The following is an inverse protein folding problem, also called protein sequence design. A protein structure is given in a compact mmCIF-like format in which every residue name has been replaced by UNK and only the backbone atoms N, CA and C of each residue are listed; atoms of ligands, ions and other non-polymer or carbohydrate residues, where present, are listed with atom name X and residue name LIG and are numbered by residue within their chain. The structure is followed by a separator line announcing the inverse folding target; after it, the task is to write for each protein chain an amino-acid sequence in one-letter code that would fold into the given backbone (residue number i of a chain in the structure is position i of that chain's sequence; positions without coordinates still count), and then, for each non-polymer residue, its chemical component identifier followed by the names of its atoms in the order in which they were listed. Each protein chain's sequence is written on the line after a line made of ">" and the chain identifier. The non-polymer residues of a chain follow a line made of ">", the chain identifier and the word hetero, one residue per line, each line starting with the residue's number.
data_IF_813712955807
#
_entry.id   IF_813712955807
#
_cell.length_a   1.000
_cell.length_b   1.000
_cell.length_c   1.000
_cell.angle_alpha   90.00
_cell.angle_beta   90.00
_cell.angle_gamma   90.00
#
_symmetry.space_group_name_H-M   'P 1'
#
loop_
_entity.id
_entity.type
_entity.pdbx_description
1 polymer ?
#
# COMPACT_ATOMS: atom_id res chain seq x y z
N UNK A 1 -10.26 -16.00 -0.85
CA UNK A 1 -8.97 -16.98 -1.86
C UNK A 1 -8.06 -17.00 -1.27
N UNK A 2 -7.17 -16.24 -0.99
CA UNK A 2 -6.25 -15.84 -0.04
C UNK A 2 -5.74 -16.80 0.95
N UNK A 3 -6.34 -16.88 1.97
CA UNK A 3 -6.78 -17.31 2.96
C UNK A 3 -7.19 -19.20 2.65
N UNK A 4 -7.72 -19.52 1.53
CA UNK A 4 -7.99 -21.06 1.47
C UNK A 4 -6.58 -21.81 1.01
N UNK A 5 -5.81 -21.08 0.13
CA UNK A 5 -4.39 -21.68 0.02
C UNK A 5 -3.68 -21.94 0.87
N UNK A 6 -3.51 -20.55 2.06
CA UNK A 6 -2.91 -20.68 3.48
C UNK A 6 -3.57 -21.71 4.33
N UNK A 7 -4.53 -21.81 4.24
CA UNK A 7 -5.43 -22.85 4.92
C UNK A 7 -4.94 -24.74 4.43
N UNK A 8 -4.50 -24.55 3.43
CA UNK A 8 -4.57 -25.49 2.83
C UNK A 8 -3.37 -25.85 2.36
N UNK A 9 -2.44 -25.23 2.46
CA UNK A 9 -1.04 -25.53 2.97
C UNK A 9 -0.40 -25.68 4.04
N UNK A 10 -1.22 -24.90 5.08
CA UNK A 10 -0.85 -25.34 6.92
C UNK A 10 -1.46 -26.62 6.96
N UNK A 11 -2.64 -26.94 6.49
CA UNK A 11 -2.85 -28.36 6.93
C UNK A 11 -2.05 -29.61 5.96
N UNK A 12 -1.36 -28.94 4.91
CA UNK A 12 -0.67 -30.09 4.78
C UNK A 12 0.48 -30.28 5.25
N UNK A 13 0.98 -29.15 5.32
CA UNK A 13 2.75 -29.20 6.06
C UNK A 13 2.92 -29.21 7.45
N UNK A 14 1.87 -29.50 8.33
CA UNK A 14 2.42 -28.93 9.46
C UNK A 14 2.85 -27.70 10.54
N UNK A 15 2.67 -27.31 11.22
CA UNK A 15 2.62 -26.07 12.24
C UNK A 15 4.23 -25.45 11.86
N UNK A 16 4.98 -26.43 11.95
CA UNK A 16 6.61 -25.87 11.79
C UNK A 16 7.43 -25.74 10.78
N UNK A 17 6.68 -26.35 9.93
CA UNK A 17 6.63 -26.04 7.78
C UNK A 17 6.13 -24.98 7.64
N UNK A 18 5.03 -24.68 7.94
CA UNK A 18 4.20 -24.23 7.69
C UNK A 18 4.59 -22.70 8.32
N UNK A 19 5.01 -22.64 9.67
CA UNK A 19 6.05 -21.48 9.75
C UNK A 19 7.02 -20.77 9.46
N UNK A 20 7.90 -21.84 8.55
CA UNK A 20 9.42 -21.81 7.90
C UNK A 20 8.61 -20.70 6.56
N UNK A 21 7.61 -21.42 6.16
CA UNK A 21 7.49 -20.71 4.56
C UNK A 21 6.33 -19.41 4.97
N UNK A 22 5.66 -19.01 6.26
CA UNK A 22 4.97 -17.98 6.49
C UNK A 22 6.18 -16.56 7.26
N UNK A 23 6.87 -17.14 7.16
CA UNK A 23 8.31 -16.14 8.19
C UNK A 23 9.01 -15.93 6.80
N UNK A 24 9.18 -16.74 5.95
CA UNK A 24 10.27 -16.63 4.43
C UNK A 24 9.18 -15.24 3.66
N UNK A 25 7.82 -15.48 3.65
CA UNK A 25 6.68 -14.53 3.18
C UNK A 25 6.83 -13.09 4.16
N UNK A 26 6.87 -13.28 5.15
CA UNK A 26 6.66 -11.95 6.09
C UNK A 26 7.80 -11.43 5.54
N UNK A 27 8.92 -12.10 6.45
CA UNK A 27 10.40 -11.15 5.64
C UNK A 27 10.56 -10.60 4.26
N UNK A 28 10.17 -11.50 3.37
CA UNK A 28 10.25 -10.70 1.93
C UNK A 28 9.26 -9.57 1.83
N UNK A 29 7.95 -9.55 1.94
CA UNK A 29 6.57 -8.55 2.29
C UNK A 29 7.52 -7.15 3.00
N UNK A 30 8.18 -7.76 4.30
CA UNK A 30 8.59 -6.48 5.22
C UNK A 30 9.49 -5.74 3.90
N UNK A 31 10.59 -6.51 3.31
CA UNK A 31 11.80 -5.81 2.62
C UNK A 31 10.94 -4.38 1.53
N UNK A 32 10.21 -5.65 0.70
CA UNK A 32 9.78 -4.84 -0.30
C UNK A 32 8.50 -3.44 0.39
N UNK A 33 8.41 -3.57 1.45
CA UNK A 33 7.32 -2.50 1.82
C UNK A 33 8.62 -1.31 2.43
N UNK A 34 9.22 -1.94 2.69
CA UNK A 34 10.56 -0.57 2.79
C UNK A 34 11.21 0.24 2.11
N UNK A 35 11.70 -0.68 1.00
CA UNK A 35 12.48 -0.83 0.07
C UNK A 35 11.97 -0.22 -1.58
N UNK A 36 10.30 -0.79 -1.73
CA UNK A 36 9.31 -0.32 -2.71
C UNK A 36 9.43 1.12 -3.21
N UNK A 37 9.79 2.04 -4.07
CA UNK A 37 9.44 2.62 -4.53
C UNK A 37 7.87 2.82 -5.18
N UNK A 38 7.29 4.23 -4.70
CA UNK A 38 5.95 3.82 -5.35
C UNK A 38 5.93 4.76 -7.06
N UNK A 39 6.82 4.32 -7.94
CA UNK A 39 6.91 4.84 -9.40
C UNK A 39 5.53 5.25 -10.01
N UNK A 40 3.99 4.11 -9.24
CA UNK A 40 3.08 4.44 -10.35
C UNK A 40 2.57 6.09 -9.95
N UNK A 41 2.54 7.04 -8.82
CA UNK A 41 1.87 8.15 -8.79
C UNK A 41 2.99 8.70 -9.92
N UNK A 42 3.87 9.56 -10.03
CA UNK A 42 4.35 9.97 -10.36
C UNK A 42 4.01 10.26 -11.78
N UNK A 43 4.07 8.88 -12.25
CA UNK A 43 4.17 8.51 -13.58
C UNK A 43 2.32 8.75 -14.20
N UNK A 44 1.83 8.09 -13.59
CA UNK A 44 0.01 9.30 -13.85
C UNK A 44 -0.06 10.28 -13.87
N UNK A 45 0.36 11.20 -12.87
CA UNK A 45 0.59 12.72 -13.34
C UNK A 45 1.18 13.23 -14.55
N UNK A 46 2.66 12.80 -14.50
CA UNK A 46 2.97 12.95 -15.57
C UNK A 46 3.11 12.21 -17.19
N UNK A 47 2.14 11.14 -17.06
CA UNK A 47 1.49 10.39 -17.73
C UNK A 47 0.14 11.14 -18.53
N UNK A 48 -0.55 11.45 -17.69
CA UNK A 48 -2.18 12.10 -18.23
C UNK A 48 -1.76 13.26 -19.15
N UNK A 49 -0.51 14.29 -18.26
CA UNK A 49 -0.09 15.69 -19.14
C UNK A 49 -0.02 15.04 -20.83
N UNK A 50 1.35 14.41 -20.48
CA UNK A 50 1.95 13.47 -21.81
C UNK A 50 1.04 13.34 -22.73
N UNK A 51 -0.07 12.58 -22.40
CA UNK A 51 -1.09 11.87 -23.65
C UNK A 51 -2.05 12.86 -23.91
N UNK A 52 -2.08 14.18 -22.85
CA UNK A 52 -3.12 15.13 -23.71
C UNK A 52 -2.32 16.03 -24.84
N UNK A 53 -0.87 16.34 -24.47
CA UNK A 53 -0.36 16.89 -25.68
C UNK A 53 0.05 16.50 -26.84
N UNK A 54 -0.14 14.84 -26.78
CA UNK A 54 -0.08 13.69 -28.15
C UNK A 54 1.44 13.83 -28.01
N UNK A 55 1.95 14.00 -27.05
CA UNK A 55 3.83 13.34 -27.33
C UNK A 55 3.86 11.91 -26.60
N UNK A 56 3.98 11.02 -28.25
CA UNK A 56 4.31 9.41 -27.84
C UNK A 56 5.39 9.35 -27.26
N UNK A 57 6.71 9.98 -27.50
CA UNK A 57 7.65 9.84 -27.31
C UNK A 57 7.94 9.96 -25.86
N UNK A 58 7.46 11.40 -25.28
CA UNK A 58 7.67 11.53 -24.16
C UNK A 58 6.82 10.37 -23.34
N UNK A 59 5.92 10.19 -23.53
CA UNK A 59 5.18 9.07 -22.88
C UNK A 59 5.49 7.61 -22.79
N UNK A 60 6.19 7.02 -24.21
CA UNK A 60 7.21 5.82 -24.07
C UNK A 60 8.46 6.35 -23.33
N UNK A 61 9.04 7.25 -22.92
CA UNK A 61 10.37 7.42 -22.49
C UNK A 61 10.21 7.76 -20.86
N UNK A 62 8.82 7.81 -20.43
CA UNK A 62 8.26 8.24 -19.02
C UNK A 62 7.81 6.72 -18.38
N UNK A 63 7.39 5.96 -19.53
CA UNK A 63 7.07 4.51 -19.04
C UNK A 63 8.39 3.59 -19.02
N UNK A 64 9.05 3.79 -19.98
CA UNK A 64 10.37 2.88 -19.85
C UNK A 64 11.15 3.06 -18.47
N UNK A 65 11.24 4.98 -18.03
CA UNK A 65 11.69 4.88 -17.04
C UNK A 65 11.64 4.66 -15.86
N UNK A 66 9.77 4.42 -15.87
CA UNK A 66 8.93 4.21 -14.72
C UNK A 66 9.91 2.99 -14.70
N UNK A 67 9.78 1.99 -15.62
CA UNK A 67 9.81 -0.07 -14.68
C UNK A 67 11.48 0.32 -14.83
N UNK A 68 12.53 1.29 -15.49
CA UNK A 68 13.78 1.12 -14.43
C UNK A 68 14.21 1.62 -13.41
N UNK A 69 13.41 2.26 -12.93
CA UNK A 69 12.86 2.65 -11.05
C UNK A 69 12.64 1.21 -10.63
N UNK A 70 11.24 1.08 -11.15
CA UNK A 70 10.97 -0.55 -10.72
C UNK A 70 11.98 -1.49 -10.60
N UNK A 71 12.49 -1.81 -11.33
CA UNK A 71 13.68 -2.93 -11.78
C UNK A 71 14.51 -2.88 -10.50
N UNK A 72 15.47 -1.69 -10.65
CA UNK A 72 16.43 -1.00 -9.92
C UNK A 72 15.72 -1.04 -8.78
N UNK A 73 14.47 -0.65 -8.36
CA UNK A 73 14.35 -0.91 -6.64
C UNK A 73 14.13 -2.22 -5.90
N UNK A 74 13.65 -3.09 -6.78
CA UNK A 74 13.43 -4.64 -7.25
C UNK A 74 14.54 -5.40 -6.97
N UNK A 75 15.77 -4.79 -7.41
CA UNK A 75 16.77 -5.25 -7.67
C UNK A 75 17.94 -5.40 -6.27
N UNK A 76 17.91 -3.41 -5.71
CA UNK A 76 18.33 -3.15 -4.57
C UNK A 76 17.60 -3.96 -3.08
N UNK A 77 16.40 -4.16 -3.39
CA UNK A 77 15.25 -4.36 -2.45
C UNK A 77 16.10 -6.01 -2.41
N UNK A 78 16.03 -6.56 -3.19
CA UNK A 78 16.32 -8.61 -3.34
C UNK A 78 18.21 -8.74 -2.37
N UNK A 79 18.86 -7.28 -3.35
CA UNK A 79 20.48 -7.23 -2.39
C UNK A 79 20.31 -7.22 -1.29
N UNK A 80 19.30 -5.94 -0.37
CA UNK A 80 19.08 -5.66 0.91
C UNK A 80 18.91 -7.04 1.28
N UNK A 81 17.87 -7.27 1.44
CA UNK A 81 17.41 -8.84 1.66
C UNK A 81 18.07 -10.18 2.14
N UNK A 82 18.94 -10.46 0.71
CA UNK A 82 20.09 -11.35 1.09
C UNK A 82 21.47 -10.72 1.86
N UNK A 83 21.85 -9.88 1.90
CA UNK A 83 22.48 -9.27 2.76
C UNK A 83 22.30 -9.14 4.68
N UNK A 84 20.69 -8.81 4.58
CA UNK A 84 20.33 -8.68 5.83
C UNK A 84 20.34 -10.24 6.15
N UNK A 85 19.73 -11.91 5.54
CA UNK A 85 19.51 -12.67 5.80
C UNK A 85 21.02 -13.36 6.25
N UNK A 86 22.04 -13.15 5.31
CA UNK A 86 23.60 -13.51 5.60
C UNK A 86 24.16 -12.76 6.67
N UNK A 87 24.10 -11.47 6.90
CA UNK A 87 24.79 -10.67 8.16
C UNK A 87 24.36 -11.09 9.26
N UNK A 88 22.59 -10.68 9.40
CA UNK A 88 22.25 -10.69 10.51
C UNK A 88 21.43 -12.19 10.99
N UNK A 89 21.54 -13.39 10.22
CA UNK A 89 20.88 -14.31 10.25
C UNK A 89 21.79 -15.26 11.17
N UNK A 90 23.41 -15.09 11.66
CA UNK A 90 24.12 -15.60 12.54
C UNK A 90 23.75 -14.96 13.78
N UNK A 91 23.43 -14.16 13.74
CA UNK A 91 22.90 -13.11 14.95
C UNK A 91 22.22 -13.37 15.84
N UNK A 92 21.45 -13.98 15.19
CA UNK A 92 19.64 -13.35 15.75
C UNK A 92 19.23 -15.28 15.79
N UNK A 93 20.33 -16.30 15.74
CA UNK A 93 20.47 -17.07 16.06
C UNK A 93 19.34 -18.15 14.99
N UNK A 94 19.09 -17.56 13.99
CA UNK A 94 18.46 -18.36 13.24
C UNK A 94 19.28 -19.24 12.33
N UNK A 95 18.20 -20.74 12.34
CA UNK A 95 18.97 -21.63 11.68
C UNK A 95 19.10 -21.57 10.31
N UNK A 96 20.38 -22.59 9.87
CA UNK A 96 21.13 -22.82 8.53
C UNK A 96 20.05 -23.02 7.20
N UNK A 97 19.02 -24.03 8.04
CA UNK A 97 18.11 -24.18 6.93
C UNK A 97 16.49 -23.63 6.56
N UNK A 98 16.33 -22.69 7.87
CA UNK A 98 16.13 -21.36 7.72
C UNK A 98 16.20 -20.27 6.97
N UNK A 99 17.21 -19.96 7.20
CA UNK A 99 18.36 -18.73 6.41
C UNK A 99 18.22 -19.30 4.79
N UNK A 100 18.41 -20.44 4.28
CA UNK A 100 18.08 -21.04 2.95
C UNK A 100 16.91 -21.14 2.59
N UNK A 101 15.84 -20.65 3.05
CA UNK A 101 14.28 -20.81 2.59
C UNK A 101 14.15 -19.74 2.23
N UNK A 102 14.57 -19.11 3.58
CA UNK A 102 14.40 -17.36 3.34
C UNK A 102 14.92 -16.31 1.99
N UNK A 103 16.53 -17.12 1.66
CA UNK A 103 17.33 -17.05 0.89
C UNK A 103 16.99 -17.41 -0.80
N UNK A 104 16.35 -18.48 -0.59
CA UNK A 104 15.18 -18.98 -1.61
C UNK A 104 14.08 -18.20 -2.27
N UNK A 105 13.15 -17.86 -0.85
CA UNK A 105 12.06 -17.07 -0.77
C UNK A 105 12.64 -15.60 -1.47
N UNK A 106 14.20 -15.24 -1.05
CA UNK A 106 14.17 -13.76 -1.67
C UNK A 106 14.41 -13.61 -3.03
N UNK A 107 14.01 -14.96 -4.08
CA UNK A 107 14.53 -14.61 -5.42
C UNK A 107 12.96 -14.16 -6.00
N UNK A 108 12.28 -14.12 -5.30
CA UNK A 108 10.46 -13.33 -5.87
C UNK A 108 10.76 -12.14 -5.98
N UNK A 109 12.05 -11.10 -5.12
CA UNK A 109 11.73 -9.63 -5.52
C UNK A 109 12.18 -9.10 -6.60
N UNK A 110 13.28 -9.59 -7.28
CA UNK A 110 13.78 -8.96 -8.99
C UNK A 110 12.40 -8.81 -9.57
N UNK A 111 11.11 -9.76 -9.25
CA UNK A 111 10.44 -9.80 -10.25
C UNK A 111 9.23 -9.39 -9.67
N UNK A 112 9.11 -8.54 -8.19
CA UNK A 112 8.04 -7.17 -7.80
C UNK A 112 8.03 -5.80 -8.42
N UNK A 113 7.92 -6.21 -10.09
CA UNK A 113 7.78 -5.06 -10.54
C UNK A 113 6.18 -4.28 -10.53
N UNK A 114 5.75 -3.27 -9.83
CA UNK A 114 4.45 -2.96 -9.77
C UNK A 114 4.34 -1.56 -10.69
N UNK A 115 5.18 -1.24 -10.37
CA UNK A 115 5.10 0.68 -10.57
C UNK A 115 4.35 0.69 -11.90
N UNK A 116 4.99 0.93 -13.02
CA UNK A 116 4.92 1.64 -14.47
C UNK A 116 4.00 0.30 -14.69
N UNK A 117 3.53 -1.10 -14.41
CA UNK A 117 2.58 -1.61 -15.05
C UNK A 117 0.78 -1.43 -14.49
N UNK A 118 0.98 -1.04 -13.21
CA UNK A 118 -0.07 -0.31 -12.37
C UNK A 118 -0.47 1.15 -13.03
N UNK A 119 0.66 2.02 -13.20
CA UNK A 119 0.48 3.25 -13.76
C UNK A 119 -0.23 2.74 -15.63
N UNK A 120 0.11 2.72 -16.34
CA UNK A 120 -0.09 2.09 -17.48
C UNK A 120 -1.78 1.69 -17.47
N UNK A 121 -2.12 0.50 -16.81
CA UNK A 121 -3.58 0.00 -16.37
C UNK A 121 -4.22 1.15 -15.74
N UNK A 122 -3.65 1.90 -14.60
CA UNK A 122 -4.93 3.09 -14.64
C UNK A 122 -4.77 4.14 -15.13
N UNK A 123 -3.59 4.81 -16.03
CA UNK A 123 -4.10 5.85 -17.18
C UNK A 123 -5.24 5.71 -18.25
N UNK A 124 -5.16 4.01 -18.54
CA UNK A 124 -6.02 3.62 -19.49
C UNK A 124 -7.23 3.30 -18.66
N UNK A 125 -8.04 3.04 -17.65
CA UNK A 125 -9.08 2.70 -17.03
C UNK A 125 -9.17 1.57 -17.03
N UNK A 126 -8.14 0.64 -17.43
CA UNK A 126 -8.38 -0.93 -17.22
C UNK A 126 -8.15 -1.74 -15.93
N UNK A 127 -9.01 -0.69 -15.05
CA UNK A 127 -9.22 -1.41 -13.56
C UNK A 127 -9.85 -3.08 -13.56
N UNK A 128 -10.54 -3.57 -14.33
CA UNK A 128 -11.19 -4.50 -14.60
C UNK A 128 -9.93 -5.80 -14.74
N UNK A 129 -9.07 -5.76 -15.56
CA UNK A 129 -7.69 -6.65 -15.79
C UNK A 129 -6.92 -7.06 -14.74
N UNK A 130 -7.15 -5.69 -13.73
CA UNK A 130 -6.46 -5.67 -12.41
C UNK A 130 -7.07 -6.73 -11.79
N UNK A 131 -8.36 -6.54 -10.98
CA UNK A 131 -9.48 -7.06 -11.01
C UNK A 131 -9.31 -8.71 -10.34
N UNK A 132 -10.03 -8.96 -12.07
CA UNK A 132 -10.06 -10.15 -12.08
C UNK A 132 -9.18 -11.31 -12.56
N UNK A 133 -7.86 -10.49 -12.90
CA UNK A 133 -6.44 -11.52 -12.76
C UNK A 133 -6.15 -11.28 -11.33
N UNK A 134 -6.64 -10.91 -10.75
CA UNK A 134 -6.11 -11.03 -8.71
C UNK A 134 -6.89 -12.28 -8.29
N UNK A 135 -8.30 -12.51 -9.02
CA UNK A 135 -9.54 -13.53 -8.59
C UNK A 135 -8.81 -14.67 -9.10
N UNK A 136 -8.25 -14.66 -10.50
CA UNK A 136 -8.30 -15.83 -11.33
C UNK A 136 -6.63 -15.98 -10.60
N UNK A 137 -5.46 -15.42 -10.36
CA UNK A 137 -4.36 -15.73 -9.75
C UNK A 137 -4.93 -16.53 -8.34
N UNK A 138 -5.42 -15.80 -7.72
CA UNK A 138 -5.65 -17.01 -6.75
C UNK A 138 -6.95 -17.72 -6.22
N UNK A 139 -7.40 -18.11 -7.44
CA UNK A 139 -8.16 -19.15 -7.48
C UNK A 139 -7.16 -20.36 -8.11
N UNK A 140 -6.70 -19.86 -9.18
CA UNK A 140 -5.24 -20.89 -9.47
C UNK A 140 -4.41 -21.33 -8.73
N UNK A 141 -4.02 -20.92 -7.82
CA UNK A 141 -2.94 -20.99 -6.27
C UNK A 141 -3.60 -21.64 -5.33
N UNK A 142 -5.31 -21.57 -5.28
CA UNK A 142 -6.08 -22.67 -4.49
C UNK A 142 -5.92 -24.02 -4.52
N UNK A 143 -6.48 -23.79 -6.26
CA UNK A 143 -6.74 -25.27 -6.87
C UNK A 143 -5.37 -25.98 -6.68
N UNK A 144 -4.23 -25.57 -7.19
CA UNK A 144 -2.14 -25.83 -7.17
C UNK A 144 -2.03 -26.32 -5.92
N UNK A 145 -2.31 -25.35 -4.48
CA UNK A 145 -2.73 -25.48 -2.93
C UNK A 145 -3.23 -27.07 -3.20
N UNK A 146 -4.65 -27.13 -3.08
CA UNK A 146 -5.40 -28.57 -3.12
C UNK A 146 -4.66 -29.40 -4.26
N UNK A 147 -4.03 -29.73 -5.01
CA UNK A 147 -3.75 -30.31 -5.76
C UNK A 147 -2.46 -31.30 -4.86
N UNK A 148 -1.76 -30.34 -4.79
CA UNK A 148 -0.69 -30.40 -3.74
C UNK A 148 -0.46 -30.87 -2.64
N UNK A 149 -1.89 -30.92 -1.66
CA UNK A 149 -2.08 -31.65 -0.89
C UNK A 149 -2.33 -33.47 -0.98
N UNK A 150 -3.20 -33.74 -2.22
CA UNK A 150 -3.56 -34.42 -2.59
C UNK A 150 -2.61 -35.64 -3.13
N UNK A 151 -1.12 -34.78 -3.50
CA UNK A 151 -0.24 -35.04 -4.40
C UNK A 151 1.05 -35.30 -3.11
N UNK A 152 0.80 -35.01 -1.76
CA UNK A 152 1.45 -35.21 -0.38
C UNK A 152 2.58 -34.36 -0.69
N UNK A 153 2.61 -33.34 -1.32
CA UNK A 153 4.18 -32.36 -1.50
C UNK A 153 4.09 -31.86 0.09
N UNK A 154 5.75 -31.68 0.23
CA UNK A 154 6.21 -31.12 1.21
C UNK A 154 6.56 -29.69 1.07
N UNK A 155 7.53 -28.69 2.33
CA UNK A 155 7.66 -27.83 2.36
C UNK A 155 8.43 -26.83 1.00
N UNK A 156 9.29 -27.49 0.13
CA UNK A 156 9.57 -26.71 -0.60
C UNK A 156 9.52 -26.56 -2.01
N UNK A 157 8.41 -28.00 -2.45
CA UNK A 157 7.33 -27.95 -3.08
C UNK A 157 6.18 -26.51 -3.23
N UNK A 158 5.75 -26.75 -1.78
CA UNK A 158 4.56 -25.39 -1.33
C UNK A 158 5.46 -24.04 -1.65
N UNK A 159 6.31 -23.99 -1.15
CA UNK A 159 7.42 -22.73 -0.95
C UNK A 159 7.63 -22.11 -2.45
N UNK A 160 8.04 -23.33 -3.48
CA UNK A 160 8.15 -23.36 -5.21
C UNK A 160 6.43 -22.81 -5.71
N UNK A 161 5.59 -23.48 -5.74
CA UNK A 161 4.15 -22.93 -5.69
C UNK A 161 4.37 -21.61 -5.36
N UNK A 162 4.56 -20.80 -4.14
CA UNK A 162 4.03 -19.90 -3.82
C UNK A 162 5.18 -18.64 -4.25
N UNK A 163 6.10 -18.97 -4.53
CA UNK A 163 7.37 -18.24 -5.22
C UNK A 163 6.33 -18.33 -6.76
N UNK A 164 6.67 -19.13 -7.62
CA UNK A 164 6.15 -19.42 -8.89
C UNK A 164 4.60 -18.19 -9.09
N UNK A 165 3.65 -19.01 -8.25
CA UNK A 165 2.31 -17.94 -8.34
C UNK A 165 2.79 -16.22 -7.62
N UNK A 166 3.82 -15.93 -6.90
CA UNK A 166 3.78 -14.68 -6.88
C UNK A 166 4.31 -13.85 -8.18
N UNK A 167 5.10 -14.32 -8.80
CA UNK A 167 6.48 -14.40 -9.92
C UNK A 167 5.57 -14.37 -11.11
N UNK A 168 4.64 -15.43 -11.30
CA UNK A 168 3.57 -15.54 -12.73
C UNK A 168 2.93 -14.19 -12.52
N UNK A 169 2.42 -13.42 -11.25
CA UNK A 169 1.45 -12.63 -11.20
C UNK A 169 1.53 -11.16 -11.56
N UNK A 170 3.13 -11.40 -10.98
CA UNK A 170 3.75 -10.20 -11.72
C UNK A 170 4.29 -9.73 -12.61
N UNK A 171 4.56 -11.23 -13.45
CA UNK A 171 4.94 -11.06 -14.87
C UNK A 171 4.08 -10.72 -16.01
N UNK A 172 2.80 -11.53 -15.42
CA UNK A 172 1.55 -10.76 -15.83
C UNK A 172 0.70 -9.53 -15.99
N UNK A 173 1.06 -9.05 -14.94
CA UNK A 173 0.69 -7.20 -14.86
C UNK A 173 1.85 -6.73 -15.71
N UNK A 174 2.97 -7.09 -15.88
CA UNK A 174 3.97 -6.44 -17.04
C UNK A 174 3.41 -6.35 -18.02
N UNK A 175 3.27 -7.80 -18.57
CA UNK A 175 3.46 -8.48 -20.05
C UNK A 175 1.50 -7.71 -20.13
N UNK A 176 0.34 -7.79 -19.32
CA UNK A 176 -0.89 -7.06 -19.85
C UNK A 176 -0.34 -5.72 -19.90
N UNK A 177 0.31 -4.77 -19.21
CA UNK A 177 0.52 -3.34 -19.54
C UNK A 177 1.26 -3.41 -20.75
N UNK A 178 2.47 -4.27 -21.36
CA UNK A 178 2.96 -3.64 -22.56
C UNK A 178 1.91 -4.18 -23.65
N UNK A 179 1.03 -5.07 -23.21
CA UNK A 179 -0.07 -5.24 -24.38
C UNK A 179 -1.14 -4.30 -24.38
N UNK A 180 -1.58 -3.66 -23.44
CA UNK A 180 -2.42 -2.11 -23.16
C UNK A 180 -0.85 -1.09 -24.06
N UNK A 181 -0.04 -0.88 -23.76
CA UNK A 181 0.53 0.00 -24.37
C UNK A 181 1.21 0.00 -26.03
N UNK A 182 0.95 -1.63 -26.32
CA UNK A 182 1.13 -1.96 -27.87
C UNK A 182 -0.72 -1.34 -28.44
N UNK A 183 -1.90 -1.72 -27.95
CA UNK A 183 -2.85 -1.75 -28.21
C UNK A 183 -3.52 0.19 -28.60
N UNK A 184 -2.71 1.08 -27.48
CA UNK A 184 -2.62 2.48 -27.84
C UNK A 184 -1.70 2.81 -28.60
N UNK A 185 -1.03 2.10 -29.54
CA UNK A 185 0.20 2.16 -30.30
C UNK A 185 1.19 3.13 -30.19
N UNK A 186 1.49 2.51 -28.72
CA UNK A 186 3.03 3.35 -27.88
C UNK A 186 4.09 1.99 -28.06
N UNK A 187 4.09 1.33 -29.63
CA UNK A 187 5.02 0.41 -30.16
C UNK A 187 6.59 1.33 -29.58
N UNK A 188 7.23 0.05 -29.35
CA UNK A 188 8.97 0.67 -29.31
C UNK A 188 9.03 0.76 -27.56
N UNK A 189 8.67 0.91 -26.71
CA UNK A 189 8.79 1.58 -25.59
C UNK A 189 10.16 0.98 -24.87
N UNK A 190 10.81 0.15 -24.94
CA UNK A 190 12.63 -0.17 -24.61
C UNK A 190 13.22 0.27 -25.68
N UNK A 191 12.78 0.77 -26.77
CA UNK A 191 14.05 0.68 -27.63
C UNK A 191 14.10 2.68 -27.60
N UNK A 192 12.80 3.50 -27.29
CA UNK A 192 13.10 4.53 -26.88
C UNK A 192 14.16 5.39 -26.22
N UNK A 193 14.80 6.26 -26.69
CA UNK A 193 15.90 6.73 -25.73
C UNK A 193 15.18 7.58 -24.35
N UNK A 194 15.89 7.44 -23.15
CA UNK A 194 15.39 7.95 -22.10
C UNK A 194 15.51 9.28 -22.62
N UNK A 195 16.36 9.90 -22.84
CA UNK A 195 16.25 11.32 -22.91
C UNK A 195 16.89 12.11 -21.73
N UNK A 196 17.17 13.49 -21.17
CA UNK A 196 17.41 13.74 -19.85
C UNK A 196 15.68 14.24 -19.24
N UNK A 197 15.06 12.90 -18.50
CA UNK A 197 13.74 12.81 -17.97
C UNK A 197 13.27 14.29 -16.85
N UNK A 198 14.81 14.85 -16.56
CA UNK A 198 14.61 15.59 -15.48
C UNK A 198 14.41 17.26 -16.61
N UNK A 199 14.76 17.32 -17.77
CA UNK A 199 14.42 18.45 -18.78
C UNK A 199 12.89 18.30 -19.43
N UNK A 200 12.34 16.93 -19.78
CA UNK A 200 11.08 16.24 -20.36
C UNK A 200 10.33 16.58 -19.67
N UNK A 201 10.09 16.43 -18.04
CA UNK A 201 9.69 16.32 -17.19
C UNK A 201 10.22 16.74 -15.94
N UNK A 202 10.20 18.28 -15.88
CA UNK A 202 10.41 18.79 -14.77
C UNK A 202 9.54 18.96 -13.34
N UNK A 203 10.88 18.62 -12.28
CA UNK A 203 9.63 18.54 -10.89
C UNK A 203 9.45 17.01 -10.72
N UNK A 204 9.54 15.93 -11.77
CA UNK A 204 9.26 14.37 -11.36
C UNK A 204 10.08 13.83 -10.56
N UNK A 205 11.37 14.38 -9.79
CA UNK A 205 12.23 13.80 -8.69
C UNK A 205 11.62 14.51 -7.90
N UNK A 206 11.17 15.86 -7.83
CA UNK A 206 11.04 16.12 -6.22
C UNK A 206 9.10 15.88 -5.75
N UNK A 207 8.50 15.48 -6.98
CA UNK A 207 7.39 14.86 -6.91
C UNK A 207 7.60 13.49 -6.29
N UNK A 208 8.75 12.98 -6.84
CA UNK A 208 8.69 11.32 -6.52
C UNK A 208 9.18 11.09 -5.32
N UNK A 209 10.54 11.82 -4.84
CA UNK A 209 10.67 12.00 -3.55
C UNK A 209 9.82 12.49 -2.61
N UNK A 210 9.14 13.29 -2.31
CA UNK A 210 8.04 13.97 -1.59
C UNK A 210 7.31 13.28 -1.32
N UNK A 211 6.66 12.51 -2.25
CA UNK A 211 5.23 11.44 -2.17
C UNK A 211 5.45 10.37 -1.65
N UNK A 212 6.98 9.62 -2.18
CA UNK A 212 7.33 8.55 -1.33
C UNK A 212 7.77 8.78 0.14
N UNK A 213 8.19 9.61 0.36
CA UNK A 213 9.26 10.02 1.88
C UNK A 213 7.56 10.32 2.77
N UNK A 214 6.70 11.23 1.91
CA UNK A 214 5.52 11.87 2.60
C UNK A 214 5.01 10.15 3.04
N UNK A 215 4.49 8.92 2.31
CA UNK A 215 3.95 7.57 2.44
C UNK A 215 4.95 6.64 3.70
N UNK A 216 6.14 6.66 3.63
CA UNK A 216 6.94 6.02 4.14
C UNK A 216 6.93 7.06 6.14
N UNK A 217 6.49 7.98 6.27
CA UNK A 217 6.51 8.56 7.76
C UNK A 217 5.17 7.93 7.72
N UNK A 218 4.07 8.21 7.15
CA UNK A 218 2.81 7.57 7.46
C UNK A 218 3.00 6.53 7.73
N UNK A 219 3.24 5.47 6.98
CA UNK A 219 3.76 3.75 7.00
C UNK A 219 4.34 3.82 8.41
N UNK A 220 5.32 4.57 8.79
CA UNK A 220 5.54 4.36 10.04
C UNK A 220 5.15 4.21 11.33
N UNK A 221 4.32 5.49 11.15
CA UNK A 221 3.28 6.23 12.28
C UNK A 221 1.99 4.92 12.70
N UNK A 222 1.82 4.06 11.40
CA UNK A 222 0.97 3.27 11.40
C UNK A 222 1.52 1.58 12.06
N UNK A 223 3.08 1.11 11.19
CA UNK A 223 3.22 -0.10 11.85
C UNK A 223 4.03 -0.33 13.17
N UNK A 224 4.85 1.27 13.54
CA UNK A 224 5.51 1.07 15.22
C UNK A 224 4.48 1.92 16.16
N UNK A 225 3.26 2.03 15.73
CA UNK A 225 2.40 1.93 16.51
C UNK A 225 2.00 0.98 17.86
N UNK A 226 2.07 -0.15 17.64
CA UNK A 226 1.28 -1.14 17.94
C UNK A 226 2.62 -1.68 18.87
N UNK A 227 3.49 -1.47 18.62
CA UNK A 227 5.21 -1.36 19.30
C UNK A 227 5.42 -1.06 20.43
N UNK A 228 4.66 0.95 19.75
CA UNK A 228 4.78 1.87 21.24
C UNK A 228 3.84 1.44 22.24
N UNK A 229 3.02 1.28 22.03
CA UNK A 229 1.84 0.46 23.13
C UNK A 229 2.15 -0.37 23.88
N UNK A 230 3.08 -1.35 23.44
CA UNK A 230 3.78 -2.49 24.41
C UNK A 230 4.66 -2.39 25.03
N UNK A 231 5.51 -1.19 24.84
CA UNK A 231 6.64 -0.74 25.18
C UNK A 231 6.46 0.33 26.67
N UNK A 232 5.04 1.44 26.11
CA UNK A 232 4.97 2.32 26.88
C UNK A 232 3.74 2.44 27.91
N UNK A 233 2.84 1.23 27.34
CA UNK A 233 2.05 0.74 28.12
C UNK A 233 1.74 -0.57 29.09
N UNK A 234 1.69 -1.79 28.39
CA UNK A 234 1.71 -3.27 28.68
C UNK A 234 1.69 -4.25 27.12
N UNK A 235 2.54 -5.12 26.88
CA UNK A 235 1.93 -5.91 26.20
C UNK A 235 0.30 -6.44 26.08
N UNK A 236 -0.56 -6.47 26.52
CA UNK A 236 -2.01 -6.91 27.12
C UNK A 236 -2.86 -5.83 26.31
N UNK A 237 -2.16 -4.52 26.49
CA UNK A 237 -2.99 -3.29 25.81
C UNK A 237 -2.49 -3.40 24.34
N UNK A 238 -1.40 -3.86 24.08
CA UNK A 238 -0.74 -3.65 22.67
C UNK A 238 -1.73 -4.94 21.92
N UNK A 239 -1.88 -5.76 23.21
CA UNK A 239 -2.94 -6.87 22.06
C UNK A 239 -3.92 -6.59 21.61
N UNK A 240 -4.64 -6.44 22.82
CA UNK A 240 -6.42 -5.73 22.22
C UNK A 240 -6.03 -4.61 21.12
N UNK A 241 -5.04 -3.10 21.60
CA UNK A 241 -5.12 -2.60 19.98
C UNK A 241 -4.46 -3.04 19.04
N UNK A 242 -3.44 -3.91 18.79
CA UNK A 242 -3.22 -4.50 17.48
C UNK A 242 -4.75 -5.03 16.71
N UNK A 243 -5.40 -5.68 17.43
CA UNK A 243 -6.56 -6.79 17.01
C UNK A 243 -7.62 -4.76 16.42
N UNK A 244 -8.18 -4.38 17.44
CA UNK A 244 -8.66 -3.12 16.99
C UNK A 244 -8.24 -2.24 16.15
N UNK A 245 -6.71 -2.18 15.76
CA UNK A 245 -6.41 -1.95 14.30
C UNK A 245 -6.61 -2.64 13.54
N UNK A 246 -6.37 -3.86 13.69
CA UNK A 246 -7.26 -4.92 12.26
C UNK A 246 -8.13 -4.51 11.56
N UNK A 247 -9.15 -4.85 12.51
CA UNK A 247 -10.53 -4.11 12.00
C UNK A 247 -10.62 -3.27 11.26
N UNK A 248 -10.39 -1.62 12.09
CA UNK A 248 -9.95 -0.21 11.54
C UNK A 248 -9.47 -0.63 10.23
N UNK A 249 -8.48 -1.01 9.44
CA UNK A 249 -7.34 -1.21 8.99
C UNK A 249 -8.43 -1.50 7.48
N UNK A 250 -9.21 -2.51 7.68
CA UNK A 250 -10.44 -2.79 6.76
C UNK A 250 -11.08 -1.77 5.94
N UNK A 251 -11.82 -1.20 6.64
CA UNK A 251 -12.26 0.15 6.21
C UNK A 251 -11.46 1.02 5.90
N UNK A 252 -10.17 0.99 6.62
CA UNK A 252 -9.23 1.83 5.44
C UNK A 252 -8.77 1.77 3.66
N UNK A 253 -9.11 0.57 3.94
CA UNK A 253 -8.73 -0.18 2.59
C UNK A 253 -9.54 0.19 1.10
N UNK A 254 -10.79 0.77 1.61
CA UNK A 254 -11.47 1.09 1.03
C UNK A 254 -11.41 2.25 0.17
N UNK A 255 -10.71 3.88 0.97
CA UNK A 255 -9.92 4.91 0.67
C UNK A 255 -8.83 4.58 -0.27
N UNK A 256 -7.81 3.50 0.11
CA UNK A 256 -6.89 3.39 -0.74
C UNK A 256 -7.74 2.81 -2.37
N UNK A 257 -8.46 2.02 -2.50
CA UNK A 257 -8.96 1.64 -3.53
C UNK A 257 -9.98 2.76 -4.08
N UNK A 258 -10.53 3.70 -3.33
CA UNK A 258 -11.18 4.87 -4.04
C UNK A 258 -9.69 5.73 -4.81
N UNK A 259 -9.00 6.04 -4.14
CA UNK A 259 -7.68 6.53 -4.53
C UNK A 259 -7.11 6.16 -5.59
N UNK A 260 -6.99 4.93 -6.16
CA UNK A 260 -6.64 4.15 -6.95
C UNK A 260 -7.09 4.53 -8.25
N UNK A 261 -8.81 4.84 -8.12
CA UNK A 261 -9.53 5.61 -9.44
C UNK A 261 -9.90 6.87 -9.55
N UNK A 262 -9.65 7.61 -8.52
CA UNK A 262 -10.00 8.72 -8.37
C UNK A 262 -8.69 9.96 -8.75
N UNK A 263 -7.37 9.34 -8.41
CA UNK A 263 -6.25 10.28 -8.56
C UNK A 263 -5.79 10.25 -9.95
N UNK A 264 -6.05 8.96 -10.93
CA UNK A 264 -5.98 9.23 -12.26
C UNK A 264 -6.93 10.06 -12.88
N UNK A 265 -8.29 10.27 -12.65
CA UNK A 265 -9.38 10.84 -13.17
C UNK A 265 -9.37 12.23 -12.84
N UNK A 266 -8.94 12.57 -11.37
CA UNK A 266 -8.30 13.97 -11.29
C UNK A 266 -7.21 14.39 -11.51
N UNK A 267 -6.16 13.97 -11.87
CA UNK A 267 -4.93 14.30 -12.79
C UNK A 267 -5.88 14.56 -14.45
N UNK A 268 -6.72 13.98 -15.29
CA UNK A 268 -7.31 14.41 -16.21
C UNK A 268 -8.19 15.73 -15.68
N UNK A 269 -8.94 15.78 -15.06
CA UNK A 269 -10.04 17.04 -14.95
C UNK A 269 -9.27 18.03 -14.52
N UNK A 270 -8.25 17.92 -13.24
CA UNK A 270 -7.31 19.07 -13.49
C UNK A 270 -6.68 19.91 -15.17
N UNK A 271 -6.42 19.04 -15.79
CA UNK A 271 -5.96 19.27 -17.11
C UNK A 271 -6.75 19.27 -18.27
N UNK A 272 -7.99 19.10 -17.92
CA UNK A 272 -8.83 19.36 -18.85
C UNK A 272 -10.25 20.12 -18.76
N UNK A 273 -10.92 20.42 -17.39
CA UNK A 273 -12.15 20.01 -17.38
C UNK A 273 -12.59 21.62 -16.38
N UNK A 274 -11.32 22.22 -16.12
CA UNK A 274 -11.13 23.57 -15.49
C UNK A 274 -11.43 23.48 -13.31
N UNK A 275 -11.63 24.50 -12.81
CA UNK A 275 -11.50 24.07 -11.60
C UNK A 275 -12.89 23.78 -10.87
N UNK A 276 -13.65 24.32 -11.70
CA UNK A 276 -15.50 23.79 -11.37
C UNK A 276 -15.59 22.37 -11.29
N UNK A 277 -15.43 21.88 -11.86
CA UNK A 277 -15.70 19.97 -11.74
C UNK A 277 -14.77 19.75 -11.38
N UNK A 278 -13.51 19.91 -10.91
CA UNK A 278 -13.09 19.14 -10.50
C UNK A 278 -12.26 19.59 -9.10
N UNK A 279 -13.36 20.76 -8.34
CA UNK A 279 -14.02 21.23 -7.18
C UNK A 279 -15.13 19.83 -6.78
N UNK A 280 -16.04 20.08 -7.37
CA UNK A 280 -17.10 19.09 -7.35
C UNK A 280 -16.99 17.53 -7.08
N UNK A 281 -16.14 16.88 -8.46
CA UNK A 281 -15.05 15.81 -8.22
C UNK A 281 -14.72 15.52 -6.76
N UNK A 282 -14.02 16.31 -6.20
CA UNK A 282 -12.96 15.94 -5.26
C UNK A 282 -13.98 16.19 -4.15
N UNK A 283 -14.88 17.07 -4.06
CA UNK A 283 -16.36 17.27 -2.91
C UNK A 283 -17.03 15.80 -2.67
N UNK A 284 -17.49 15.46 -3.76
CA UNK A 284 -18.35 14.21 -4.26
C UNK A 284 -18.14 13.08 -3.59
N UNK A 285 -16.94 12.85 -3.92
CA UNK A 285 -15.85 11.51 -3.48
C UNK A 285 -15.35 12.15 -2.33
N UNK A 286 -15.45 13.09 -1.36
CA UNK A 286 -15.06 13.14 -0.36
C UNK A 286 -16.19 12.97 0.71
N UNK A 287 -17.07 13.60 0.17
CA UNK A 287 -18.55 12.64 1.04
C UNK A 287 -19.11 11.58 0.64
N UNK A 288 -18.84 11.15 -0.29
CA UNK A 288 -19.19 9.35 0.05
C UNK A 288 -18.08 9.03 0.86
N UNK A 289 -16.40 9.00 0.54
CA UNK A 289 -15.66 8.60 1.82
C UNK A 289 -16.47 8.73 3.41
N UNK A 290 -16.65 10.01 3.77
CA UNK A 290 -17.18 10.82 4.80
C UNK A 290 -18.61 9.42 5.57
N UNK A 291 -19.40 9.29 4.27
CA UNK A 291 -20.83 8.73 4.77
C UNK A 291 -20.19 7.10 4.53
N UNK A 292 -19.87 6.94 4.20
CA UNK A 292 -18.84 4.97 4.36
C UNK A 292 -18.17 5.27 5.39
N UNK A 293 -17.55 6.44 6.34
CA UNK A 293 -16.87 5.94 7.17
C UNK A 293 -17.58 6.03 7.84
N UNK A 294 -18.73 7.12 8.14
CA UNK A 294 -19.61 7.09 9.43
C UNK A 294 -20.90 5.62 9.34
N UNK A 295 -21.17 5.07 8.39
CA UNK A 295 -21.84 4.22 7.98
C UNK A 295 -20.79 2.90 8.61
N UNK A 296 -19.78 2.57 8.67
CA UNK A 296 -18.59 1.72 9.04
C UNK A 296 -18.61 2.06 10.36
N UNK A 297 -18.52 3.30 10.84
CA UNK A 297 -18.32 3.24 12.43
C UNK A 297 -19.96 2.90 13.16
N UNK A 298 -20.98 3.40 12.80
CA UNK A 298 -22.18 2.48 12.88
C UNK A 298 -22.67 1.45 12.84
N UNK A 299 -22.21 0.56 11.90
CA UNK A 299 -22.08 -0.62 11.93
C UNK A 299 -21.33 -1.34 13.01
N UNK A 300 -19.89 -0.64 13.02
CA UNK A 300 -18.67 -1.32 14.09
C UNK A 300 -19.39 -1.68 15.69
N UNK A 301 -19.91 0.10 15.84
CA UNK A 301 -20.83 -0.14 17.18
C UNK A 301 -22.27 -0.62 17.37
N UNK A 302 -22.69 -1.14 16.31
CA UNK A 302 -23.68 -2.29 16.49
C UNK A 302 -23.17 -3.65 16.43
N UNK A 303 -21.77 -3.96 16.37
CA UNK A 303 -21.22 -5.19 15.66
C UNK A 303 -20.25 -6.22 16.43
N UNK A 304 -19.27 -4.83 16.69
CA UNK A 304 -18.11 -5.25 17.31
C UNK A 304 -18.11 -6.08 18.32
N UNK A 305 -18.64 -5.87 19.76
CA UNK A 305 -18.43 -7.00 20.62
C UNK A 305 -18.71 -7.93 20.38
N UNK A 306 -19.75 -8.45 19.44
CA UNK A 306 -20.28 -9.65 18.61
C UNK A 306 -19.00 -10.20 18.04
N UNK A 307 -18.43 -9.72 17.05
CA UNK A 307 -17.58 -9.89 15.67
C UNK A 307 -16.18 -10.07 16.72
N UNK A 308 -15.88 -9.04 17.66
CA UNK A 308 -14.43 -9.78 18.79
C UNK A 308 -15.03 -11.08 19.28
N UNK A 309 -15.83 -11.34 20.11
CA UNK A 309 -15.92 -12.52 20.71
C UNK A 309 -15.97 -13.61 19.69
N UNK A 310 -16.59 -13.73 18.96
CA UNK A 310 -16.54 -14.69 17.30
C UNK A 310 -15.08 -14.60 16.48
N UNK A 311 -14.51 -14.29 16.65
CA UNK A 311 -13.60 -13.87 15.83
C UNK A 311 -12.30 -14.33 16.84
N UNK A 312 -11.85 -13.18 17.89
CA UNK A 312 -10.79 -13.13 18.37
C UNK A 312 -10.77 -14.21 20.09
N UNK A 313 -11.97 -14.17 20.24
CA UNK A 313 -12.67 -15.17 21.33
C UNK A 313 -12.59 -14.29 22.79
N UNK A 314 -13.52 -14.36 23.50
CA UNK A 314 -14.11 -13.78 24.70
C UNK A 314 -12.70 -12.68 25.42
N UNK A 315 -11.26 -13.14 25.80
CA UNK A 315 -10.95 -12.01 26.60
C UNK A 315 -10.22 -10.56 25.49
N UNK A 316 -10.95 -10.86 24.37
CA UNK A 316 -10.95 -9.42 23.28
C UNK A 316 -11.55 -8.50 23.23
N UNK A 317 -12.61 -8.67 24.59
CA UNK A 317 -13.80 -7.41 24.49
C UNK A 317 -14.09 -6.64 24.69
N UNK A 318 -12.72 -6.03 25.50
CA UNK A 318 -12.33 -4.99 25.76
C UNK A 318 -11.11 -4.09 24.78
N UNK A 319 -11.23 -4.92 23.83
CA UNK A 319 -11.08 -4.12 22.34
C UNK A 319 -12.01 -3.19 21.87
N UNK A 320 -13.19 -3.21 22.07
CA UNK A 320 -14.13 -2.64 21.61
C UNK A 320 -14.43 -1.16 21.22
N UNK A 321 -13.96 -0.80 22.65
CA UNK A 321 -13.80 0.97 22.63
C UNK A 321 -12.50 1.56 22.10
N UNK A 322 -11.49 0.59 21.93
CA UNK A 322 -10.15 0.93 20.66
C UNK A 322 -10.68 0.97 19.48
N UNK A 323 -11.54 0.30 18.78
CA UNK A 323 -12.23 -0.12 17.76
C UNK A 323 -12.77 1.44 17.60
N UNK A 324 -13.74 1.71 18.34
CA UNK A 324 -14.58 2.71 18.26
C UNK A 324 -14.18 4.29 17.81
N UNK A 325 -12.66 3.84 18.83
CA UNK A 325 -12.07 5.75 18.76
C UNK A 325 -10.79 5.40 17.70
N UNK A 326 -10.57 4.60 17.22
CA UNK A 326 -9.86 3.92 15.86
C UNK A 326 -10.44 4.33 14.45
N UNK A 327 -11.95 4.27 14.26
CA UNK A 327 -12.70 4.53 13.58
C UNK A 327 -12.82 6.01 13.47
N UNK A 328 -12.95 6.95 14.47
CA UNK A 328 -12.70 8.18 14.13
C UNK A 328 -11.57 8.97 13.20
N UNK A 329 -10.12 7.91 13.60
CA UNK A 329 -9.04 8.54 12.76
C UNK A 329 -9.44 7.40 11.38
N UNK A 330 -9.88 6.92 11.38
CA UNK A 330 -10.36 6.27 10.16
C UNK A 330 -11.29 7.16 8.97
N UNK A 331 -11.93 7.47 9.64
CA UNK A 331 -12.92 8.37 8.83
C UNK A 331 -12.26 10.37 8.28
N UNK A 332 -11.38 10.42 9.36
CA UNK A 332 -10.72 11.70 9.05
C UNK A 332 -9.91 11.37 7.77
N UNK A 333 -9.40 9.86 8.26
CA UNK A 333 -7.68 9.48 7.13
C UNK A 333 -8.91 9.55 5.72
N UNK A 334 -9.85 9.01 5.46
CA UNK A 334 -10.51 8.41 4.69
C UNK A 334 -10.64 10.00 3.92
N UNK A 335 -11.24 10.74 4.27
CA UNK A 335 -11.88 12.43 3.83
C UNK A 335 -10.48 12.98 3.45
N UNK A 336 -9.61 12.23 3.79
CA UNK A 336 -7.76 13.33 3.67
C UNK A 336 -7.54 12.56 2.62
N UNK A 337 -8.03 11.23 2.24
CA UNK A 337 -7.47 10.65 1.35
C UNK A 337 -7.54 11.19 -0.23
N UNK A 338 -8.84 11.92 -0.55
CA UNK A 338 -9.20 12.55 -1.36
C UNK A 338 -8.78 13.62 -1.96
N UNK A 339 -8.61 14.44 -0.50
CA UNK A 339 -7.96 15.59 -0.40
C UNK A 339 -6.29 15.81 -0.74
N UNK A 340 -5.53 14.93 -0.53
CA UNK A 340 -4.32 13.75 -0.81
C UNK A 340 -4.37 13.41 -2.37
N UNK A 341 -5.21 13.23 -3.25
CA UNK A 341 -5.46 12.53 -4.74
C UNK A 341 -5.75 13.77 -4.96
N UNK A 342 -6.42 14.81 -4.50
CA UNK A 342 -6.34 16.26 -5.53
C UNK A 342 -5.34 17.01 -5.24
N UNK A 343 -4.49 17.28 -4.24
CA UNK A 343 -2.45 17.86 -4.66
C UNK A 343 -1.72 17.62 -4.97
N UNK A 344 -2.11 15.73 -5.02
CA UNK A 344 -0.88 15.26 -5.62
C UNK A 344 -1.43 15.66 -7.38
N UNK A 345 -2.92 15.59 -8.21
CA UNK A 345 -2.98 16.01 -9.08
C UNK A 345 -2.34 17.35 -9.55
N UNK A 346 -2.97 18.31 -8.75
CA UNK A 346 -2.23 20.05 -8.81
C UNK A 346 -0.89 20.05 -8.24
N UNK A 347 0.08 18.83 -8.04
CA UNK A 347 1.06 18.92 -8.23
C UNK A 347 1.73 20.12 -7.11
N UNK A 348 1.40 19.59 -5.61
CA UNK A 348 1.59 20.00 -4.42
C UNK A 348 2.41 19.11 -3.63
N UNK A 349 3.00 18.41 -4.09
CA UNK A 349 3.49 17.44 -3.53
C UNK A 349 3.97 17.78 -1.97
N UNK A 350 4.77 19.32 -1.88
CA UNK A 350 5.45 19.42 -0.81
C UNK A 350 4.61 19.53 0.16
N UNK A 351 3.39 19.81 0.20
CA UNK A 351 2.40 20.07 0.99
C UNK A 351 1.91 19.04 1.77
N UNK A 352 1.94 17.22 0.62
CA UNK A 352 1.57 16.64 1.74
C UNK A 352 3.01 15.71 1.81
N UNK A 353 3.93 15.82 1.69
CA UNK A 353 5.13 15.90 2.53
C UNK A 353 5.38 16.67 4.21
N UNK A 354 5.31 17.97 3.62
CA UNK A 354 5.18 18.55 5.05
C UNK A 354 3.77 18.28 6.12
N UNK A 355 2.89 18.45 5.42
CA UNK A 355 1.66 17.81 5.99
C UNK A 355 1.50 15.85 6.43
N UNK A 356 2.29 15.27 6.13
CA UNK A 356 3.31 13.77 6.64
C UNK A 356 3.88 14.30 7.98
N UNK A 357 4.97 14.58 7.73
CA UNK A 357 6.06 15.39 8.39
C UNK A 357 5.40 15.96 9.70
N UNK A 358 4.69 16.92 9.68
CA UNK A 358 3.96 17.49 10.91
C UNK A 358 3.15 16.82 11.78
N UNK A 359 2.21 15.78 10.65
CA UNK A 359 1.95 14.75 11.78
C UNK A 359 2.00 13.60 12.20
N UNK A 360 3.46 13.02 11.53
CA UNK A 360 4.06 12.26 11.99
C UNK A 360 4.73 12.62 13.40
N UNK A 361 5.29 13.95 13.60
CA UNK A 361 5.78 14.65 14.75
C UNK A 361 4.80 14.48 15.77
N UNK A 362 3.67 15.34 16.00
CA UNK A 362 2.72 15.35 16.39
C UNK A 362 1.98 13.68 17.06
N UNK A 363 1.70 13.01 16.02
CA UNK A 363 1.92 11.54 16.16
C UNK A 363 2.36 10.77 17.40
N UNK A 364 3.76 10.78 17.27
CA UNK A 364 4.99 10.58 18.29
C UNK A 364 4.93 11.33 19.26
N UNK A 365 4.00 12.54 19.15
CA UNK A 365 4.42 13.62 20.50
C UNK A 365 3.43 13.14 21.68
N UNK A 366 2.43 12.74 20.87
CA UNK A 366 0.68 12.60 21.21
C UNK A 366 1.00 10.89 22.14
N UNK A 367 1.45 10.21 21.13
CA UNK A 367 1.66 8.76 21.96
C UNK A 367 2.82 8.21 22.87
N UNK A 368 3.71 9.42 22.53
CA UNK A 368 4.94 9.31 23.49
C UNK A 368 4.16 9.55 25.28
N UNK A 369 3.48 11.00 25.17
CA UNK A 369 2.40 11.96 26.43
C UNK A 369 1.51 10.85 26.65
N UNK A 370 0.41 10.04 25.58
CA UNK A 370 -0.85 9.98 26.21
C UNK A 370 -0.36 8.31 26.74
N UNK A 371 0.41 7.49 26.02
CA UNK A 371 0.06 5.91 26.10
C UNK A 371 0.36 6.08 27.66
N UNK A 372 1.82 6.07 28.38
CA UNK A 372 1.37 5.90 29.45
C UNK A 372 0.64 6.61 30.49
N UNK A 373 0.06 6.61 30.10
CA UNK A 373 -1.77 7.43 30.80
C UNK A 373 -2.89 7.21 30.92
N UNK A 374 -2.90 6.90 29.49
CA UNK A 374 -4.55 6.07 29.51
C UNK A 374 -4.06 5.14 28.66
N UNK A 375 -3.01 4.18 28.45
CA UNK A 375 -2.68 2.83 27.27
C UNK A 375 -2.93 2.76 26.27
N UNK A 376 -3.47 1.84 25.77
CA UNK A 376 -3.92 2.09 24.71
C UNK A 376 -4.82 2.93 23.65
N UNK A 377 -5.27 3.04 24.25
CA UNK A 377 -6.37 4.61 23.80
C UNK A 377 -5.58 5.78 23.32
N UNK A 378 -4.80 6.36 23.80
CA UNK A 378 -3.74 7.46 23.87
C UNK A 378 -3.01 6.89 22.08
N UNK A 379 -2.88 5.65 21.67
CA UNK A 379 -2.46 5.64 20.79
C UNK A 379 -3.33 6.33 19.26
N UNK A 380 -4.89 5.57 19.91
CA UNK A 380 -5.89 5.92 18.72
C UNK A 380 -5.85 7.83 18.63
N UNK A 381 -5.61 8.26 20.20
CA UNK A 381 -5.30 9.32 20.37
C UNK A 381 -4.65 9.94 19.12
N UNK A 382 -3.67 9.86 19.21
CA UNK A 382 -2.41 9.95 18.48
C UNK A 382 -2.97 9.88 17.03
N UNK A 383 -3.64 8.76 17.10
CA UNK A 383 -4.14 8.81 15.21
C UNK A 383 -4.91 9.54 14.60
N UNK A 384 -5.39 9.68 15.42
CA UNK A 384 -7.01 11.28 15.29
C UNK A 384 -6.05 12.28 15.39
N UNK A 385 -5.24 12.74 16.26
CA UNK A 385 -4.43 14.25 16.04
C UNK A 385 -3.93 14.15 14.82
N UNK A 386 -2.56 12.93 14.73
CA UNK A 386 -2.08 12.51 13.14
C UNK A 386 -3.31 12.90 11.77
N UNK A 387 -4.33 12.07 11.74
CA UNK A 387 -5.34 12.37 11.00
C UNK A 387 -5.75 13.54 10.61
N UNK A 388 -6.24 14.50 12.04
CA UNK A 388 -6.72 15.73 11.90
C UNK A 388 -6.45 16.72 11.37
N UNK A 389 -4.90 16.38 12.34
CA UNK A 389 -4.12 18.04 11.07
C UNK A 389 -3.49 17.85 9.96
N UNK A 390 -3.45 15.94 9.40
CA UNK A 390 -3.06 15.93 8.17
C UNK A 390 -4.13 16.41 7.06
N UNK A 391 -5.56 16.33 7.39
CA UNK A 391 -6.75 17.25 6.68
C UNK A 391 -6.95 17.76 7.00
N UNK A 392 -6.47 19.20 8.11
CA UNK A 392 -6.38 20.09 8.43
C UNK A 392 -5.63 21.04 7.20
N UNK A 393 -4.51 20.54 7.40
CA UNK A 393 -3.37 21.20 6.83
C UNK A 393 -3.72 21.11 4.79
N UNK A 394 -3.80 19.85 4.18
CA UNK A 394 -4.40 19.45 3.15
C UNK A 394 -5.44 20.13 3.03
N UNK A 395 -6.66 20.54 3.73
CA UNK A 395 -7.65 21.14 3.92
C UNK A 395 -7.24 22.65 3.05
N UNK A 396 -6.59 23.15 3.95
CA UNK A 396 -6.02 25.12 4.08
C UNK A 396 -5.02 25.08 2.39
N UNK A 397 -4.53 23.97 2.31
CA UNK A 397 -3.58 24.37 1.05
C UNK A 397 -4.59 23.65 -0.09
N UNK A 398 -5.20 22.97 -0.19
CA UNK A 398 -6.48 23.02 -1.36
C UNK A 398 -7.07 24.26 -1.61
N UNK A 399 -7.67 24.50 -0.41
CA UNK A 399 -8.45 25.96 -0.69
C UNK A 399 -7.44 27.45 -0.98
N UNK A 400 -6.25 27.60 -0.54
CA UNK A 400 -5.47 28.49 -1.25
C UNK A 400 -5.08 28.25 -2.69
N UNK A 401 -4.79 26.82 -2.99
CA UNK A 401 -4.31 26.57 -4.41
C UNK A 401 -5.05 26.53 -5.30
N UNK A 402 -6.67 26.27 -4.93
CA UNK A 402 -7.65 26.40 -5.95
C UNK A 402 -8.17 27.48 -6.16
N UNK A 403 -7.80 28.89 -5.59
CA UNK A 403 -7.80 30.26 -5.40
C UNK A 403 -6.94 31.10 -6.59
N UNK A 404 -5.62 30.48 -6.04
CA UNK A 404 -4.52 30.87 -7.21
C UNK A 404 -4.68 30.55 -8.62
N UNK A 405 -5.67 30.06 -9.37
CA UNK A 405 -5.85 29.18 -10.15
C UNK A 405 -7.32 30.14 -10.44
#
# INVERSE_FOLDING_TARGET
>A
MGLVGFALTARALGPADYGLLALSFAYTRGIERFVSFRSWQPLIKYGAKALQVGETDDLKALFKFGLLIDLTTALAGWGLAVLIVLLAGPFFGISAEMSRFVLIYCAVLPFQVTGMPTAVMRLYGRFKIVAYGQVAASVLRALLCLAGVYLGWGLFEFMLLWMASQICSSLNRTIWAFRELRKQGLHGVMQTPLGDIRTRFPGFWSFSLSTNLALIIQACAFEFDTLLVGYLADPGSAGLYHIAKRVAKIAQQAGEQVQAVLYPDLSRVWATEGTSEFRKTVSQTGWLLFGFGVCALVTAYLTIEWVLRVTAGPGFEAAAPLVMVQFVAVIIFLCGRTLYSALLAMGHEKVLLQSALTGGLLFCATAIVLIPRVGAVGANVAHIVMSGVWFVQMAIAYRRKLADK
#
